data_IF_507305611405
#
_entry.id   IF_507305611405
#
_cell.length_a   1.000
_cell.length_b   1.000
_cell.length_c   1.000
_cell.angle_alpha   90.00
_cell.angle_beta   90.00
_cell.angle_gamma   90.00
#
_symmetry.space_group_name_H-M   'P 1'
#
loop_
_entity.id
_entity.type
_entity.pdbx_description
1 polymer ?
#
# COMPACT_ATOMS: atom_id res chain seq x y z
N UNK A 1 21.35 -3.55 46.02
CA UNK A 1 20.82 -5.01 46.22
C UNK A 1 19.56 -5.36 45.29
N UNK A 2 18.84 -4.43 44.75
CA UNK A 2 17.98 -4.79 43.26
C UNK A 2 18.94 -4.69 41.67
N UNK A 3 19.48 -3.80 41.56
CA UNK A 3 19.86 -3.48 40.17
C UNK A 3 20.63 -5.08 40.01
N UNK A 4 21.87 -5.43 40.91
CA UNK A 4 22.33 -7.16 40.76
C UNK A 4 21.45 -8.00 40.40
N UNK A 5 20.16 -8.32 40.62
CA UNK A 5 19.35 -9.24 40.25
C UNK A 5 18.65 -8.82 39.09
N UNK A 6 18.35 -7.80 38.59
CA UNK A 6 17.69 -7.66 37.07
C UNK A 6 19.32 -7.75 35.75
N UNK A 7 20.17 -7.75 36.38
CA UNK A 7 21.42 -8.29 35.31
C UNK A 7 21.75 -8.91 35.17
N UNK A 8 21.46 -9.85 36.03
CA UNK A 8 21.77 -11.33 36.20
C UNK A 8 20.11 -11.88 35.45
N UNK A 9 19.31 -11.41 35.33
CA UNK A 9 18.12 -12.23 34.31
C UNK A 9 18.47 -12.16 33.03
N UNK A 10 18.80 -10.70 32.68
CA UNK A 10 19.32 -10.39 31.10
C UNK A 10 21.15 -11.40 30.79
N UNK A 11 21.34 -11.24 31.62
CA UNK A 11 22.76 -12.12 31.56
C UNK A 11 22.19 -13.85 31.08
N UNK A 12 21.42 -14.17 31.54
CA UNK A 12 20.83 -15.69 31.32
C UNK A 12 20.11 -15.70 30.87
N UNK A 13 19.97 -15.17 29.84
CA UNK A 13 19.31 -15.02 28.13
C UNK A 13 19.88 -15.18 26.89
N UNK A 14 21.25 -14.82 27.46
CA UNK A 14 22.13 -14.91 26.35
C UNK A 14 22.88 -16.05 25.76
N UNK A 15 22.84 -17.00 26.71
CA UNK A 15 23.81 -18.12 26.93
C UNK A 15 23.16 -19.77 26.70
N UNK A 16 22.05 -19.71 26.52
CA UNK A 16 21.05 -21.12 25.75
C UNK A 16 21.38 -21.02 24.15
N UNK A 17 21.74 -21.89 23.75
CA UNK A 17 21.69 -22.37 22.43
C UNK A 17 20.22 -22.12 21.89
N UNK A 18 19.42 -20.63 21.33
CA UNK A 18 18.24 -20.86 20.75
C UNK A 18 18.04 -21.86 19.30
N UNK A 19 18.24 -23.00 19.41
CA UNK A 19 17.87 -24.43 18.61
C UNK A 19 16.78 -25.38 18.96
N UNK A 20 15.59 -24.01 19.22
CA UNK A 20 14.26 -24.59 18.75
C UNK A 20 13.30 -24.18 17.08
N UNK A 21 12.91 -24.90 16.65
CA UNK A 21 13.00 -25.15 15.25
C UNK A 21 11.52 -24.35 15.12
N UNK A 22 11.11 -23.70 16.21
CA UNK A 22 9.31 -23.47 15.49
C UNK A 22 9.06 -22.16 16.29
N UNK A 23 10.09 -21.53 17.30
CA UNK A 23 9.18 -19.69 17.70
C UNK A 23 9.78 -18.55 16.72
N UNK A 24 9.10 -18.84 15.70
CA UNK A 24 9.04 -17.41 14.89
C UNK A 24 8.01 -16.67 15.34
N UNK A 25 8.15 -15.55 16.21
CA UNK A 25 7.09 -14.66 17.00
C UNK A 25 6.04 -14.14 15.75
N UNK A 26 6.31 -14.01 14.77
CA UNK A 26 5.85 -13.62 13.62
C UNK A 26 5.40 -15.03 12.43
N UNK A 27 4.22 -15.28 12.01
CA UNK A 27 3.50 -15.94 10.73
C UNK A 27 3.49 -15.09 10.11
N UNK A 28 4.23 -15.58 8.51
CA UNK A 28 4.51 -14.75 7.90
C UNK A 28 3.11 -15.35 6.14
N UNK A 29 2.83 -14.44 5.21
CA UNK A 29 1.78 -14.50 4.71
C UNK A 29 2.07 -13.52 3.11
N UNK A 30 1.45 -14.26 1.89
CA UNK A 30 1.81 -13.66 1.12
C UNK A 30 0.06 -13.23 0.69
N UNK A 31 -0.15 -12.17 0.56
CA UNK A 31 -1.77 -11.93 0.14
C UNK A 31 -1.31 -11.15 -1.39
N UNK A 32 -2.50 -11.91 -2.23
CA UNK A 32 -2.68 -11.27 -3.68
C UNK A 32 -3.83 -11.20 -4.11
N UNK A 33 -3.62 -9.85 -4.54
CA UNK A 33 -4.82 -9.14 -4.79
C UNK A 33 -5.06 -8.58 -6.31
N UNK A 34 -6.55 -8.34 -6.78
CA UNK A 34 -6.16 -7.50 -7.99
C UNK A 34 -7.17 -6.05 -8.02
N UNK A 35 -6.72 -4.95 -8.09
CA UNK A 35 -8.05 -4.06 -8.14
C UNK A 35 -8.73 -3.73 -9.21
N UNK A 36 -10.11 -3.31 -9.01
CA UNK A 36 -10.81 -3.65 -9.91
C UNK A 36 -10.93 -2.34 -11.09
N UNK A 37 -10.75 -1.49 -10.63
CA UNK A 37 -11.47 0.23 -11.40
C UNK A 37 -9.70 0.63 -11.03
N UNK A 38 -8.75 -0.13 -10.59
CA UNK A 38 -7.51 0.56 -10.59
C UNK A 38 -7.52 1.69 -9.03
N UNK A 39 -6.59 1.89 -8.73
CA UNK A 39 -5.88 2.57 -7.72
C UNK A 39 -5.76 4.34 -7.53
N UNK A 40 -6.09 4.76 -6.69
CA UNK A 40 -5.66 6.53 -6.57
C UNK A 40 -4.65 7.00 -6.00
N UNK A 41 -3.75 7.34 -5.82
CA UNK A 41 -2.81 8.13 -5.22
C UNK A 41 -3.42 8.87 -4.79
N UNK A 42 -2.22 8.68 -2.99
CA UNK A 42 -3.12 9.14 -1.81
C UNK A 42 -1.89 10.26 -1.43
N UNK A 43 -1.36 11.01 -1.96
CA UNK A 43 -0.16 11.83 -1.53
C UNK A 43 -0.92 13.55 -2.06
N UNK A 44 -0.78 14.57 -1.56
CA UNK A 44 -0.95 15.74 -1.65
C UNK A 44 0.23 16.56 -2.56
N UNK A 45 0.27 17.03 -3.62
CA UNK A 45 1.26 17.59 -4.22
C UNK A 45 2.41 18.53 -3.57
N UNK A 46 3.32 18.18 -3.67
CA UNK A 46 4.34 18.99 -3.36
C UNK A 46 5.73 18.96 -3.83
N UNK A 47 6.18 19.89 -4.02
CA UNK A 47 7.35 20.36 -4.72
C UNK A 47 8.17 19.08 -5.13
N UNK A 48 8.92 18.90 -4.17
CA UNK A 48 10.06 17.53 -4.83
C UNK A 48 9.38 16.38 -5.04
N UNK A 49 7.76 15.84 -4.80
CA UNK A 49 6.63 15.24 -5.13
C UNK A 49 6.59 14.81 -7.11
N UNK A 50 6.40 16.78 -7.24
CA UNK A 50 6.09 16.84 -8.36
C UNK A 50 7.32 16.60 -9.69
N UNK A 51 8.40 17.04 -8.77
CA UNK A 51 9.74 17.19 -9.42
C UNK A 51 10.04 15.52 -9.85
N UNK A 52 9.61 14.66 -8.83
CA UNK A 52 10.24 13.37 -9.60
C UNK A 52 9.18 12.78 -10.52
N UNK A 53 7.73 12.87 -9.97
CA UNK A 53 6.71 12.82 -11.27
C UNK A 53 7.43 13.40 -12.88
N UNK A 54 7.79 14.59 -12.78
CA UNK A 54 8.43 14.85 -14.34
C UNK A 54 9.45 14.14 -14.41
N UNK A 55 10.27 13.82 -13.60
CA UNK A 55 11.05 12.97 -13.81
C UNK A 55 11.43 11.56 -14.41
N UNK A 56 10.52 11.17 -13.63
CA UNK A 56 10.07 9.69 -14.61
C UNK A 56 9.48 9.54 -15.43
N UNK A 57 7.99 10.79 -14.85
CA UNK A 57 6.90 9.86 -16.13
C UNK A 57 6.91 11.43 -17.16
N UNK A 58 7.67 11.98 -17.56
CA UNK A 58 7.43 13.19 -17.82
C UNK A 58 6.63 13.07 -19.29
N UNK A 59 7.09 11.95 -19.95
CA UNK A 59 6.05 11.70 -21.22
C UNK A 59 4.57 10.91 -21.16
N UNK A 60 4.68 10.23 -19.86
CA UNK A 60 3.01 9.78 -19.31
C UNK A 60 2.24 11.08 -19.41
N UNK A 61 2.68 11.96 -17.91
CA UNK A 61 2.30 13.40 -17.62
C UNK A 61 1.82 14.29 -18.96
N UNK A 62 2.47 14.84 -19.73
CA UNK A 62 2.89 15.77 -20.74
C UNK A 62 1.61 14.92 -21.70
N UNK A 63 1.67 13.59 -22.20
CA UNK A 63 0.04 12.84 -22.50
C UNK A 63 -0.96 13.90 -22.16
N UNK A 64 -1.33 12.84 -20.93
CA UNK A 64 -2.58 13.12 -19.80
C UNK A 64 -2.87 14.74 -20.33
N UNK A 65 -1.98 16.00 -19.90
CA UNK A 65 -1.89 17.18 -19.96
C UNK A 65 -2.39 17.45 -21.18
N UNK A 66 -2.15 17.07 -22.20
CA UNK A 66 -2.31 17.14 -23.64
C UNK A 66 -3.80 16.74 -24.18
N UNK A 67 -4.28 15.75 -23.65
CA UNK A 67 -5.72 15.37 -23.58
C UNK A 67 -6.46 16.05 -22.92
N UNK A 68 -6.80 16.47 -21.26
CA UNK A 68 -6.83 17.30 -20.82
C UNK A 68 -7.14 18.28 -20.87
N UNK A 69 -6.42 19.36 -21.23
CA UNK A 69 -6.25 20.76 -21.93
C UNK A 69 -7.02 20.86 -23.28
N UNK A 70 -6.70 19.55 -24.20
CA UNK A 70 -7.22 19.59 -25.58
C UNK A 70 -6.00 20.56 -25.94
N UNK A 71 -4.76 20.61 -25.97
CA UNK A 71 -2.94 20.98 -26.65
C UNK A 71 -2.85 20.54 -27.23
N UNK A 72 -2.52 20.94 -28.45
CA UNK A 72 -1.62 20.85 -29.15
C UNK A 72 -0.30 21.04 -29.32
N UNK A 73 0.82 20.58 -29.75
CA UNK A 73 2.26 21.18 -30.24
C UNK A 73 3.16 20.90 -28.61
N UNK A 74 4.37 21.64 -28.26
CA UNK A 74 5.13 20.82 -27.29
C UNK A 74 4.52 21.69 -26.16
N UNK A 75 5.27 20.93 -24.70
CA UNK A 75 4.89 21.35 -23.62
C UNK A 75 6.13 21.88 -22.57
N UNK A 76 6.28 23.17 -22.14
CA UNK A 76 7.53 22.88 -21.55
C UNK A 76 7.16 22.35 -19.94
N UNK A 77 8.11 22.11 -19.34
CA UNK A 77 8.14 21.65 -18.33
C UNK A 77 7.61 22.53 -16.94
N UNK A 78 7.57 23.48 -17.02
CA UNK A 78 7.08 24.81 -16.19
C UNK A 78 5.81 23.78 -16.06
N UNK A 79 4.82 24.14 -17.43
CA UNK A 79 3.52 23.96 -17.50
C UNK A 79 3.04 22.52 -16.92
N UNK A 80 4.17 21.49 -17.26
CA UNK A 80 3.54 19.94 -16.64
C UNK A 80 3.39 19.95 -15.38
N UNK A 81 4.60 20.74 -14.75
CA UNK A 81 4.64 20.97 -12.98
C UNK A 81 3.15 21.61 -12.41
N UNK A 82 2.92 22.87 -13.30
CA UNK A 82 1.84 23.80 -13.11
C UNK A 82 0.38 22.31 -13.22
N UNK A 83 0.36 22.06 -14.39
CA UNK A 83 -0.78 21.15 -14.08
C UNK A 83 -0.97 19.71 -13.19
N UNK A 84 0.42 19.39 -12.52
CA UNK A 84 1.06 18.68 -11.74
C UNK A 84 0.39 18.97 -10.40
N UNK A 85 0.76 20.53 -10.23
CA UNK A 85 0.13 21.22 -8.93
C UNK A 85 -1.24 21.20 -8.47
N UNK A 86 -1.98 20.83 -9.99
CA UNK A 86 -3.50 21.20 -10.44
C UNK A 86 -3.94 19.79 -9.37
N UNK A 87 -3.21 19.05 -9.22
CA UNK A 87 -3.95 17.39 -8.93
C UNK A 87 -4.16 17.26 -7.20
N UNK A 88 -5.46 16.81 -7.08
CA UNK A 88 -5.57 16.64 -5.55
C UNK A 88 -5.34 15.72 -5.04
N UNK A 89 -4.59 14.75 -5.88
CA UNK A 89 -3.63 13.56 -5.16
C UNK A 89 -2.46 12.76 -6.38
N UNK A 90 -1.59 12.96 -5.48
CA UNK A 90 -0.88 12.06 -6.25
C UNK A 90 0.33 10.58 -5.97
N UNK A 91 0.09 9.66 -6.53
CA UNK A 91 0.98 8.52 -5.88
C UNK A 91 2.75 8.96 -5.34
N UNK A 92 2.94 8.04 -3.78
CA UNK A 92 4.61 8.31 -3.82
C UNK A 92 5.06 7.94 -4.66
N UNK A 93 6.60 7.97 -5.19
CA UNK A 93 7.12 7.67 -6.39
C UNK A 93 8.55 8.03 -5.53
N UNK A 94 9.38 6.39 -6.05
CA UNK A 94 10.87 6.78 -5.88
C UNK A 94 11.60 6.38 -6.95
N UNK A 95 13.12 5.75 -7.31
CA UNK A 95 13.73 5.21 -8.37
C UNK A 95 12.94 3.97 -8.64
N UNK A 96 12.43 3.18 -7.83
CA UNK A 96 11.81 1.62 -8.56
C UNK A 96 10.69 1.82 -8.49
N UNK A 97 9.30 3.09 -8.88
CA UNK A 97 8.31 3.64 -9.03
C UNK A 97 7.47 4.21 -8.19
N UNK A 98 6.55 4.07 -8.31
CA UNK A 98 5.49 4.29 -7.86
C UNK A 98 4.50 2.97 -6.62
N UNK A 99 4.39 3.54 -5.26
CA UNK A 99 3.60 2.85 -4.22
C UNK A 99 2.72 2.84 -3.86
N UNK A 100 2.07 1.97 -2.68
CA UNK A 100 1.31 2.60 -1.68
C UNK A 100 2.02 2.01 -0.62
N UNK A 101 2.08 2.94 0.35
CA UNK A 101 2.49 3.02 1.72
C UNK A 101 1.79 1.76 2.54
N UNK A 102 2.62 0.79 3.45
CA UNK A 102 2.35 -0.09 3.98
C UNK A 102 1.11 0.07 5.44
N UNK A 103 1.52 1.26 5.42
CA UNK A 103 0.46 1.70 6.61
C UNK A 103 -1.21 1.78 6.18
N UNK A 104 -1.29 2.31 5.09
CA UNK A 104 -2.34 1.86 3.97
C UNK A 104 -3.37 0.47 4.35
N UNK A 105 -2.39 -0.40 4.22
CA UNK A 105 -3.13 -1.80 3.99
C UNK A 105 -3.74 -1.71 5.75
N UNK A 106 -2.82 -1.15 6.70
CA UNK A 106 -3.40 -1.78 8.33
C UNK A 106 -4.81 -0.22 8.43
N UNK A 107 -4.63 0.90 8.08
CA UNK A 107 -5.80 1.57 7.84
C UNK A 107 -7.11 0.77 7.22
N UNK A 108 -7.01 -0.21 5.95
CA UNK A 108 -8.24 -0.91 5.33
C UNK A 108 -8.31 -1.70 6.28
N UNK A 109 -7.50 -2.47 6.78
CA UNK A 109 -7.47 -3.71 7.94
C UNK A 109 -8.56 -3.16 9.04
N UNK A 110 -7.79 -1.97 9.44
CA UNK A 110 -8.76 -1.39 10.83
C UNK A 110 -10.04 -1.10 10.00
N UNK A 111 -10.46 -0.17 9.51
CA UNK A 111 -11.69 0.16 8.60
C UNK A 111 -12.19 -1.09 8.50
N UNK A 112 -11.66 -2.61 8.38
CA UNK A 112 -12.78 -3.31 8.33
C UNK A 112 -13.22 -4.24 9.36
N UNK A 113 -12.44 -3.77 10.85
CA UNK A 113 -12.41 -4.42 11.71
C UNK A 113 -13.55 -3.64 12.54
N UNK A 114 -13.73 -2.47 12.03
CA UNK A 114 -14.66 -1.54 12.75
C UNK A 114 -15.64 -1.99 11.86
N UNK A 115 -16.18 -2.25 10.83
CA UNK A 115 -17.48 -2.61 9.81
C UNK A 115 -18.15 -3.54 10.42
N UNK A 116 -17.42 -4.70 10.85
CA UNK A 116 -17.11 -6.12 10.91
C UNK A 116 -17.95 -6.33 12.44
N UNK A 117 -17.84 -5.04 13.40
CA UNK A 117 -17.71 -4.87 14.80
C UNK A 117 -16.62 -5.98 15.32
N UNK A 118 -15.51 -6.32 14.77
CA UNK A 118 -14.44 -7.13 15.02
C UNK A 118 -13.63 -6.69 16.42
N UNK A 119 -14.01 -5.19 16.60
CA UNK A 119 -12.77 -4.54 17.11
C UNK A 119 -13.74 -3.95 18.34
N UNK A 120 -14.84 -4.60 18.23
CA UNK A 120 -15.90 -4.71 20.24
C UNK A 120 -15.61 -5.96 20.43
N UNK A 121 -15.31 -7.11 19.79
CA UNK A 121 -15.42 -8.48 20.02
C UNK A 121 -13.85 -8.80 20.44
N UNK A 122 -12.81 -8.36 19.67
CA UNK A 122 -11.30 -8.21 19.96
C UNK A 122 -10.60 -7.45 20.80
N UNK A 123 -10.59 -7.36 21.83
CA UNK A 123 -9.73 -6.61 22.80
C UNK A 123 -8.67 -5.92 22.36
N UNK A 124 -8.41 -4.75 21.99
CA UNK A 124 -7.32 -4.12 21.24
C UNK A 124 -7.16 -4.63 19.81
N UNK A 125 -7.97 -5.10 19.36
CA UNK A 125 -7.69 -4.86 17.72
C UNK A 125 -7.22 -4.07 17.08
N UNK A 126 -7.55 -3.19 16.97
CA UNK A 126 -7.37 -1.94 16.48
C UNK A 126 -5.60 -1.58 16.35
N UNK A 127 -5.40 -1.96 17.58
CA UNK A 127 -4.18 -1.55 18.15
C UNK A 127 -2.79 -2.42 17.79
N UNK A 128 -3.46 -3.93 17.74
CA UNK A 128 -2.53 -4.52 17.32
C UNK A 128 -2.51 -4.76 15.97
N UNK A 129 -3.43 -4.43 15.11
CA UNK A 129 -3.09 -3.83 14.00
C UNK A 129 -2.31 -3.01 13.47
N UNK A 130 -2.40 -1.90 14.41
CA UNK A 130 -1.42 -0.70 14.16
C UNK A 130 0.23 -0.60 14.72
N UNK A 131 0.39 -1.70 15.93
CA UNK A 131 1.41 -1.41 17.00
C UNK A 131 2.27 -2.65 16.79
N UNK A 132 2.67 -3.07 15.22
CA UNK A 132 3.68 -4.08 15.24
C UNK A 132 2.66 -5.69 15.33
N UNK A 133 1.69 -5.37 15.58
CA UNK A 133 0.55 -7.19 15.49
C UNK A 133 0.22 -7.55 13.67
N UNK A 134 0.49 -6.63 13.18
CA UNK A 134 0.45 -6.55 11.64
C UNK A 134 1.22 -5.97 11.33
N UNK A 135 2.01 -6.83 10.56
CA UNK A 135 3.22 -6.08 9.65
C UNK A 135 3.43 -5.98 8.05
N UNK A 136 3.53 -4.64 7.56
CA UNK A 136 3.87 -4.70 5.82
C UNK A 136 4.83 -4.15 5.71
N UNK A 137 5.75 -4.53 4.32
CA UNK A 137 6.62 -3.40 3.78
C UNK A 137 6.12 -2.17 3.74
N UNK A 138 7.42 -1.12 4.19
CA UNK A 138 7.11 0.33 4.19
C UNK A 138 6.73 0.62 3.29
N UNK A 139 7.01 0.07 1.78
CA UNK A 139 6.75 0.44 0.37
C UNK A 139 6.28 -1.02 -0.21
N UNK A 140 5.21 -0.91 -0.74
CA UNK A 140 4.21 -2.14 -2.02
C UNK A 140 4.57 -1.51 -2.75
N UNK A 141 5.11 -1.67 -4.07
CA UNK A 141 5.37 -1.07 -5.00
C UNK A 141 4.16 -1.75 -6.60
N UNK A 142 3.23 -0.39 -7.05
CA UNK A 142 2.09 -1.39 -8.33
C UNK A 142 2.95 -1.88 -9.62
N UNK A 143 3.77 -1.25 -9.63
CA UNK A 143 4.73 -2.35 -10.97
C UNK A 143 3.61 -1.18 -12.23
N UNK A 144 3.18 -0.08 -11.97
CA UNK A 144 2.35 0.75 -12.94
C UNK A 144 2.79 1.97 -13.29
N UNK A 145 2.36 2.52 -14.57
CA UNK A 145 2.29 3.82 -14.72
C UNK A 145 1.08 4.35 -14.49
N UNK A 146 1.70 5.90 -13.34
CA UNK A 146 0.49 6.28 -13.26
C UNK A 146 -0.49 7.43 -14.41
N UNK A 147 -1.82 7.15 -14.17
CA UNK A 147 -2.02 8.54 -15.56
C UNK A 147 -2.96 9.37 -14.39
N UNK A 148 -3.22 10.18 -15.30
CA UNK A 148 -3.71 11.28 -14.63
C UNK A 148 -5.07 11.89 -14.88
N UNK A 149 -6.46 11.63 -14.50
CA UNK A 149 -7.39 11.46 -14.24
C UNK A 149 -8.00 13.32 -13.53
N UNK A 150 -9.58 13.74 -14.81
CA UNK A 150 -9.96 14.62 -14.31
C UNK A 150 -11.27 14.31 -14.20
N UNK A 151 -11.72 14.36 -13.11
CA UNK A 151 -12.71 14.81 -12.91
C UNK A 151 -13.65 16.11 -12.14
N UNK A 152 -15.09 16.23 -13.10
CA UNK A 152 -16.09 17.36 -12.51
C UNK A 152 -16.72 16.98 -11.43
N UNK A 153 -16.99 17.29 -9.78
CA UNK A 153 -18.03 17.14 -9.49
C UNK A 153 -18.35 18.75 -9.25
N UNK A 154 -19.78 18.57 -9.34
CA UNK A 154 -21.28 19.30 -9.23
C UNK A 154 -21.66 18.95 -8.31
N UNK A 155 -21.53 19.61 -7.00
CA UNK A 155 -22.18 19.85 -5.71
C UNK A 155 -23.19 20.45 -5.68
N UNK A 156 -24.12 19.79 -5.59
CA UNK A 156 -25.48 20.03 -5.44
C UNK A 156 -25.54 21.93 -5.95
N UNK A 157 -26.00 22.09 -6.85
CA UNK A 157 -25.89 23.61 -7.53
C UNK A 157 -24.91 24.35 -7.07
N UNK A 158 -23.77 24.08 -6.62
CA UNK A 158 -22.48 24.77 -6.35
C UNK A 158 -21.71 24.84 -7.89
N UNK A 159 -20.68 25.50 -7.19
CA UNK A 159 -19.40 26.04 -8.22
C UNK A 159 -18.94 24.77 -8.95
N UNK A 160 -19.31 24.17 -9.99
CA UNK A 160 -18.24 23.12 -10.63
C UNK A 160 -16.69 22.76 -10.12
N UNK A 161 -16.46 22.38 -9.62
CA UNK A 161 -14.96 21.85 -9.37
C UNK A 161 -14.30 21.11 -9.96
N UNK A 162 -13.49 21.14 -10.94
CA UNK A 162 -12.40 20.27 -11.49
C UNK A 162 -10.91 19.57 -10.47
N UNK A 163 -11.33 18.28 -10.48
CA UNK A 163 -10.49 18.16 -9.83
C UNK A 163 -9.60 17.00 -10.50
N UNK A 164 -8.30 17.09 -10.72
CA UNK A 164 -7.09 16.15 -10.98
C UNK A 164 -6.80 15.50 -10.05
N UNK A 165 -6.04 13.81 -10.21
CA UNK A 165 -5.94 12.75 -9.81
C UNK A 165 -5.15 11.91 -10.38
N UNK A 166 -4.22 11.16 -9.83
CA UNK A 166 -3.84 10.21 -10.57
C UNK A 166 -4.38 8.80 -10.29
N UNK A 167 -4.17 8.27 -10.84
CA UNK A 167 -4.77 6.51 -10.41
C UNK A 167 -3.93 5.58 -11.44
N UNK A 168 -3.76 4.29 -11.21
CA UNK A 168 -2.91 3.18 -11.33
C UNK A 168 -4.04 2.18 -11.83
N UNK A 169 -3.94 1.97 -13.05
CA UNK A 169 -4.72 0.68 -13.65
C UNK A 169 -4.37 -0.31 -13.33
N UNK A 170 -5.25 -1.80 -14.14
CA UNK A 170 -4.69 -2.88 -14.02
C UNK A 170 -3.84 -3.45 -12.79
N UNK A 171 -3.74 -3.21 -11.97
CA UNK A 171 -2.76 -3.60 -10.95
C UNK A 171 -2.88 -4.71 -10.15
N UNK A 172 -2.40 -5.91 -10.28
CA UNK A 172 -2.29 -7.01 -9.44
C UNK A 172 -0.93 -7.14 -8.27
N UNK A 173 -1.33 -7.17 -6.98
CA UNK A 173 0.06 -7.28 -6.20
C UNK A 173 -0.38 -8.28 -5.53
N UNK A 174 0.75 -8.83 -5.14
CA UNK A 174 1.60 -9.85 -3.89
C UNK A 174 1.74 -9.14 -2.79
N UNK A 175 1.19 -9.25 -1.79
CA UNK A 175 1.73 -8.25 -0.61
C UNK A 175 2.25 -9.30 0.46
N UNK A 176 3.63 -9.25 0.79
CA UNK A 176 4.08 -9.99 2.13
C UNK A 176 3.43 -9.02 3.10
N UNK A 177 3.08 -10.07 4.42
CA UNK A 177 2.85 -9.48 5.70
C UNK A 177 2.91 -10.35 7.07
N UNK A 178 3.07 -10.19 8.07
CA UNK A 178 3.52 -10.53 9.32
C UNK A 178 2.80 -10.77 9.97
N UNK A 179 2.01 -11.64 10.53
CA UNK A 179 1.13 -11.39 12.06
C UNK A 179 1.54 -12.04 13.17
N UNK A 180 1.89 -11.63 14.14
CA UNK A 180 2.38 -11.69 15.34
C UNK A 180 1.59 -13.01 16.08
N UNK A 181 1.94 -13.92 16.66
CA UNK A 181 1.71 -15.37 16.88
C UNK A 181 1.33 -15.15 18.32
N UNK A 182 0.22 -14.01 19.30
CA UNK A 182 0.08 -14.18 20.53
C UNK A 182 -1.43 -14.56 20.68
N UNK A 183 -1.99 -15.11 19.56
CA UNK A 183 -3.39 -15.58 19.38
C UNK A 183 -4.62 -14.36 19.28
N UNK A 184 -4.00 -13.22 19.46
CA UNK A 184 -5.04 -11.59 19.62
C UNK A 184 -6.05 -12.03 17.86
N UNK A 185 -5.27 -12.26 16.79
CA UNK A 185 -5.59 -12.55 15.50
C UNK A 185 -5.70 -13.48 14.82
N UNK A 186 -6.53 -14.78 15.11
CA UNK A 186 -6.77 -15.76 14.40
C UNK A 186 -6.41 -15.73 12.74
N UNK A 187 -6.06 -16.41 11.99
CA UNK A 187 -5.89 -16.21 11.02
C UNK A 187 -7.15 -16.29 10.07
N UNK A 188 -8.57 -16.47 10.59
CA UNK A 188 -9.71 -16.85 9.79
C UNK A 188 -10.20 -15.80 10.03
N UNK A 189 -10.17 -14.66 11.11
CA UNK A 189 -10.17 -13.42 11.42
C UNK A 189 -9.64 -12.23 10.35
N UNK A 190 -8.29 -12.64 10.31
CA UNK A 190 -7.67 -12.09 9.41
C UNK A 190 -7.78 -11.56 8.07
N UNK A 191 -8.50 -13.00 7.50
CA UNK A 191 -9.22 -13.56 6.36
C UNK A 191 -10.46 -12.85 6.15
N UNK A 192 -11.18 -12.72 6.71
CA UNK A 192 -12.60 -11.79 7.27
C UNK A 192 -12.47 -10.26 6.68
N UNK A 193 -11.17 -10.01 7.65
CA UNK A 193 -11.08 -8.39 7.45
C UNK A 193 -10.13 -7.98 5.90
N UNK A 194 -9.69 -8.84 5.44
CA UNK A 194 -9.41 -8.83 3.88
C UNK A 194 -10.45 -9.13 3.11
N UNK A 195 -11.63 -10.18 3.11
CA UNK A 195 -13.04 -9.90 2.63
C UNK A 195 -13.79 -8.72 2.50
N UNK A 196 -13.69 -8.53 3.91
CA UNK A 196 -14.25 -6.79 4.11
C UNK A 196 -13.52 -5.45 3.58
N UNK A 197 -12.35 -5.84 3.45
CA UNK A 197 -11.34 -5.00 3.10
C UNK A 197 -11.24 -4.94 1.26
N UNK A 198 -11.84 -5.47 0.67
CA UNK A 198 -11.98 -5.61 -0.85
C UNK A 198 -13.06 -4.27 -1.11
N UNK A 199 -14.43 -4.24 -0.58
CA UNK A 199 -15.14 -2.77 -0.92
C UNK A 199 -15.26 -1.77 -0.36
N UNK A 200 -13.96 -2.21 0.75
CA UNK A 200 -13.33 -0.26 1.56
C UNK A 200 -12.39 -0.21 0.45
N UNK A 201 -11.47 -0.95 0.27
CA UNK A 201 -10.38 -0.56 -0.84
C UNK A 201 -9.28 0.15 -0.21
N UNK A 202 -8.20 0.84 -0.78
CA UNK A 202 -6.89 1.23 -0.28
C UNK A 202 -6.50 2.70 -1.34
N UNK A 203 -6.07 3.33 -0.57
CA UNK A 203 -5.24 4.88 -1.55
C UNK A 203 -6.42 5.66 -1.31
N UNK A 204 -6.11 6.89 -2.20
CA UNK A 204 -7.32 7.93 -1.83
C UNK A 204 -8.91 7.96 -3.11
N UNK A 205 -9.70 8.38 -2.93
CA UNK A 205 -10.78 8.47 -3.86
C UNK A 205 -11.97 7.13 -3.70
N UNK A 206 -11.72 6.37 -2.08
CA UNK A 206 -12.22 5.44 -2.35
C UNK A 206 -14.02 5.65 -2.63
N UNK A 207 -14.42 6.66 -2.30
CA UNK A 207 -16.10 7.23 -2.09
C UNK A 207 -16.13 6.98 -3.87
N UNK A 208 -15.12 7.12 -4.68
CA UNK A 208 -15.38 7.12 -6.27
C UNK A 208 -15.49 5.61 -7.13
N UNK A 209 -15.26 4.43 -5.98
CA UNK A 209 -14.61 3.40 -6.58
C UNK A 209 -13.11 2.87 -6.43
N UNK A 210 -12.44 3.87 -6.80
CA UNK A 210 -11.04 3.77 -6.59
C UNK A 210 -10.67 3.04 -5.41
N UNK A 211 -9.78 1.93 -5.91
CA UNK A 211 -8.99 1.04 -4.47
C UNK A 211 -9.43 -0.08 -4.24
N UNK A 212 -11.07 -0.68 -4.55
CA UNK A 212 -11.27 -1.90 -4.35
C UNK A 212 -10.95 -2.66 -5.17
N UNK A 213 -10.63 -4.05 -4.40
CA UNK A 213 -9.95 -4.55 -5.09
C UNK A 213 -10.92 -6.30 -4.89
N UNK A 214 -10.41 -7.36 -5.59
CA UNK A 214 -10.47 -8.41 -5.74
C UNK A 214 -9.40 -9.63 -4.77
N UNK A 215 -9.35 -10.03 -3.29
CA UNK A 215 -8.29 -10.79 -2.63
C UNK A 215 -8.48 -12.09 -3.81
N UNK A 216 -7.44 -12.73 -4.36
CA UNK A 216 -7.50 -14.13 -4.66
C UNK A 216 -7.03 -14.48 -4.06
N UNK A 217 -5.88 -14.69 -3.14
CA UNK A 217 -5.44 -15.78 -1.84
C UNK A 217 -4.74 -14.62 -0.82
N UNK A 218 -4.66 -16.16 0.21
CA UNK A 218 -3.60 -15.47 1.34
C UNK A 218 -3.14 -16.98 1.56
N UNK A 219 -1.74 -16.86 1.42
CA UNK A 219 -0.88 -17.97 1.47
C UNK A 219 -0.06 -18.13 2.72
N UNK A 220 0.08 -19.07 3.28
CA UNK A 220 1.36 -18.73 4.38
C UNK A 220 2.99 -18.94 3.96
N UNK A 221 3.93 -18.17 4.10
CA UNK A 221 5.14 -18.32 3.89
C UNK A 221 6.00 -18.81 4.82
N UNK A 222 7.19 -19.16 4.25
CA UNK A 222 8.39 -19.29 5.42
C UNK A 222 8.37 -17.46 6.00
N UNK A 223 9.16 -18.76 7.21
CA UNK A 223 9.31 -17.69 8.13
C UNK A 223 10.08 -16.27 7.55
N UNK A 224 9.64 -15.25 7.80
CA UNK A 224 10.13 -14.00 7.52
C UNK A 224 10.70 -13.61 8.77
N UNK A 225 11.77 -12.72 8.80
CA UNK A 225 12.25 -11.67 9.86
C UNK A 225 11.68 -10.42 9.66
N UNK A 226 11.17 -9.95 10.78
CA UNK A 226 10.38 -8.39 10.91
C UNK A 226 11.15 -7.66 10.11
N UNK A 227 12.23 -7.46 10.92
CA UNK A 227 13.59 -6.46 9.96
C UNK A 227 13.25 -6.45 8.27
N UNK A 228 13.72 -7.75 8.03
CA UNK A 228 13.53 -8.13 6.73
C UNK A 228 12.77 -7.52 5.43
N UNK A 229 11.49 -7.75 6.25
CA UNK A 229 9.97 -7.35 5.65
C UNK A 229 10.12 -6.21 5.69
N UNK A 230 10.12 -5.18 6.81
CA UNK A 230 10.38 -3.77 6.82
C UNK A 230 11.37 -3.08 5.70
N UNK A 231 12.72 -3.53 5.67
CA UNK A 231 13.38 -3.43 4.45
C UNK A 231 13.36 -3.74 3.21
N UNK A 232 12.24 -4.53 3.15
CA UNK A 232 11.87 -5.35 1.50
C UNK A 232 12.60 -5.96 1.08
N UNK A 233 13.52 -6.74 2.44
CA UNK A 233 14.23 -7.94 1.95
C UNK A 233 13.29 -9.43 2.31
N UNK A 234 12.96 -9.69 1.40
CA UNK A 234 12.50 -10.81 1.75
C UNK A 234 13.58 -11.92 1.60
N UNK A 235 13.69 -12.85 2.38
CA UNK A 235 14.45 -13.67 1.98
C UNK A 235 13.49 -15.23 1.54
N UNK A 236 14.05 -15.39 0.21
CA UNK A 236 13.38 -16.18 -1.15
C UNK A 236 12.33 -15.46 -1.86
N UNK A 237 13.34 -14.70 -2.96
CA UNK A 237 12.39 -13.91 -3.66
C UNK A 237 11.24 -14.57 -4.27
N UNK A 238 10.29 -13.70 -3.65
CA UNK A 238 8.79 -13.60 -4.32
C UNK A 238 9.26 -13.77 -6.20
N UNK A 239 8.62 -14.89 -6.57
CA UNK A 239 8.57 -15.00 -8.15
C UNK A 239 8.43 -13.23 -8.76
N UNK A 240 9.51 -12.85 -9.42
CA UNK A 240 9.55 -11.19 -9.48
C UNK A 240 8.25 -11.19 -10.83
N UNK A 241 7.44 -10.36 -10.55
CA UNK A 241 6.31 -10.04 -11.08
C UNK A 241 7.08 -10.54 -12.25
N UNK A 242 6.38 -11.52 -13.69
CA UNK A 242 7.09 -11.51 -14.65
C UNK A 242 6.52 -10.74 -15.41
N UNK A 243 7.88 -9.82 -16.11
CA UNK A 243 8.15 -8.55 -16.88
C UNK A 243 6.47 -8.20 -17.53
N UNK A 244 6.25 -6.83 -17.27
CA UNK A 244 4.94 -6.79 -17.92
C UNK A 244 5.01 -6.93 -19.46
N UNK A 245 3.82 -8.40 -20.14
CA UNK A 245 4.69 -8.64 -21.57
C UNK A 245 4.00 -7.27 -21.99
N UNK A 246 4.68 -7.40 -23.31
CA UNK A 246 4.63 -5.94 -24.29
C UNK A 246 2.94 -6.61 -24.48
N UNK A 247 2.15 -5.37 -24.49
CA UNK A 247 0.68 -5.59 -25.22
C UNK A 247 0.76 -4.80 -26.84
N UNK A 248 1.43 -5.82 -27.81
CA UNK A 248 1.27 -5.68 -29.09
C UNK A 248 0.41 -4.86 -29.03
N UNK A 249 0.29 -3.39 -30.03
CA UNK A 249 -1.30 -2.82 -30.35
C UNK A 249 -1.59 -3.51 -31.78
N UNK A 250 -2.35 -4.28 -32.00
CA UNK A 250 -2.40 -4.21 -33.17
C UNK A 250 -3.63 -3.13 -33.80
#
# INVERSE_FOLDING_TARGET
>A
MMLARLLQIFRRRSDEPMDTPNEHLYQCYMVSMEFLDGVAGGRSPIKNLIERHVERFKQQVTNDMKIALNVEGEVTEEAIQSYLETCTSLFPVDEKGIYLAGHQFQAMLKDSAQRTKMSTQIKSLNNTIRDGGVLFPQRVYLNAVPTTVQRHSNPDGGKSNIKNFQIAEQVKLSVPCAILQNGDLPLSRFHQLWIVGEGIGMGANRHLGYGQFRLIDIQPTGGWNPPDLLEGKVNGEPPLPTSPVPVEYG
#
